data_IF_832252622085
#
_entry.id   IF_832252622085
#
_cell.length_a   1.000
_cell.length_b   1.000
_cell.length_c   1.000
_cell.angle_alpha   90.00
_cell.angle_beta   90.00
_cell.angle_gamma   90.00
#
_symmetry.space_group_name_H-M   'P 1'
#
loop_
_entity.id
_entity.type
_entity.pdbx_description
1 polymer ?
#
# COMPACT_ATOMS: atom_id res chain seq x y z
N UNK A 1 15.34 -27.57 21.04
CA UNK A 1 14.26 -27.14 20.97
C UNK A 1 14.53 -27.61 19.20
N UNK A 2 13.55 -28.53 18.35
CA UNK A 2 13.30 -28.89 17.24
C UNK A 2 11.88 -27.99 16.55
N UNK A 3 12.18 -27.23 15.76
CA UNK A 3 11.30 -26.77 14.88
C UNK A 3 10.90 -27.46 13.89
N UNK A 4 9.32 -27.98 13.69
CA UNK A 4 8.70 -28.61 13.05
C UNK A 4 8.79 -28.12 11.52
N UNK A 5 8.99 -28.52 10.69
CA UNK A 5 9.08 -27.94 9.07
C UNK A 5 7.40 -27.77 8.90
N UNK A 6 6.28 -28.76 9.19
CA UNK A 6 5.28 -28.19 8.88
C UNK A 6 4.53 -26.86 9.39
N UNK A 7 4.98 -26.75 10.52
CA UNK A 7 4.28 -25.25 11.02
C UNK A 7 5.37 -24.00 10.11
N UNK A 8 6.25 -24.04 10.01
CA UNK A 8 6.91 -23.59 9.19
C UNK A 8 6.50 -23.41 7.87
N UNK A 9 5.79 -24.34 7.05
CA UNK A 9 5.52 -24.12 5.99
C UNK A 9 4.02 -23.45 5.81
N UNK A 10 3.42 -23.70 6.92
CA UNK A 10 1.90 -22.77 7.05
C UNK A 10 2.11 -21.77 7.29
N UNK A 11 3.04 -21.72 8.36
CA UNK A 11 3.56 -19.67 8.96
C UNK A 11 3.64 -19.05 7.41
N UNK A 12 4.39 -19.56 6.93
CA UNK A 12 5.25 -18.81 5.40
C UNK A 12 3.84 -18.61 4.27
N UNK A 13 2.87 -19.80 3.96
CA UNK A 13 1.63 -19.78 3.44
C UNK A 13 0.45 -18.75 4.08
N UNK A 14 0.82 -18.55 5.04
CA UNK A 14 0.10 -17.57 5.88
C UNK A 14 0.45 -16.14 5.46
N UNK A 15 1.87 -16.17 5.43
CA UNK A 15 2.43 -14.87 5.03
C UNK A 15 2.34 -14.30 4.14
N UNK A 16 2.57 -15.38 2.84
CA UNK A 16 2.48 -15.07 1.41
C UNK A 16 1.12 -14.41 1.48
N UNK A 17 0.35 -15.20 1.93
CA UNK A 17 -1.42 -14.48 1.84
C UNK A 17 -1.63 -13.05 2.14
N UNK A 18 -1.07 -12.89 3.44
CA UNK A 18 -1.18 -11.39 4.23
C UNK A 18 0.03 -10.56 3.36
N UNK A 19 1.09 -10.83 2.87
CA UNK A 19 1.43 -9.90 1.58
C UNK A 19 0.62 -9.64 0.99
N UNK A 20 -0.25 -10.73 -0.20
CA UNK A 20 -1.02 -10.40 -1.36
C UNK A 20 -1.94 -9.70 -0.75
N UNK A 21 -2.83 -9.92 0.28
CA UNK A 21 -3.77 -8.80 0.37
C UNK A 21 -3.21 -7.10 1.19
N UNK A 22 -2.01 -7.10 1.73
CA UNK A 22 -1.74 -5.57 1.96
C UNK A 22 -1.50 -5.38 0.97
N UNK A 23 -0.94 -5.97 -0.35
CA UNK A 23 -0.88 -5.03 -1.63
C UNK A 23 -1.94 -4.60 -2.15
N UNK A 24 -2.88 -5.32 -2.49
CA UNK A 24 -3.80 -4.99 -2.82
C UNK A 24 -4.57 -3.98 -2.34
N UNK A 25 -5.12 -4.02 -1.25
CA UNK A 25 -5.11 -2.72 -0.14
C UNK A 25 -4.44 -1.63 -0.20
N UNK A 26 -3.07 -1.64 -0.34
CA UNK A 26 -2.17 -0.29 -0.50
C UNK A 26 -2.17 0.04 -2.14
N UNK A 27 -2.34 -0.82 -3.10
CA UNK A 27 -3.05 -0.62 -4.73
C UNK A 27 -4.22 0.26 -4.22
N UNK A 28 -5.53 -0.06 -3.68
CA UNK A 28 -6.56 0.37 -3.52
C UNK A 28 -6.52 1.61 -3.32
N UNK A 29 -6.13 2.06 -1.98
CA UNK A 29 -5.40 3.22 -1.35
C UNK A 29 -4.99 4.39 -1.98
N UNK A 30 -4.13 3.83 -2.94
CA UNK A 30 -3.10 4.93 -3.70
C UNK A 30 -4.58 5.29 -5.18
N UNK A 31 -5.16 4.30 -5.60
CA UNK A 31 -6.02 4.35 -6.84
C UNK A 31 -7.34 6.06 -5.87
N UNK A 32 -7.82 5.34 -4.93
CA UNK A 32 -8.41 6.47 -4.73
C UNK A 32 -7.65 7.76 -3.98
N UNK A 33 -6.71 8.09 -4.08
CA UNK A 33 -5.68 8.81 -3.39
C UNK A 33 -5.53 9.63 -4.47
N UNK A 34 -5.60 9.26 -5.68
CA UNK A 34 -5.10 9.86 -6.90
C UNK A 34 -6.73 10.21 -7.43
N UNK A 35 -8.08 9.85 -7.38
CA UNK A 35 -8.92 9.84 -7.85
C UNK A 35 -9.60 11.51 -6.43
N UNK A 36 -9.00 11.32 -5.65
CA UNK A 36 -9.21 12.70 -4.46
C UNK A 36 -8.09 14.00 -5.07
N UNK A 37 -7.28 13.74 -5.47
CA UNK A 37 -6.65 14.38 -6.28
C UNK A 37 -6.70 15.13 -7.63
N UNK A 38 -7.62 14.13 -8.10
CA UNK A 38 -7.99 14.23 -10.09
C UNK A 38 -9.68 15.18 -9.52
N UNK A 39 -10.37 15.06 -8.14
CA UNK A 39 -11.27 15.76 -8.04
C UNK A 39 -11.50 17.25 -8.04
N UNK A 40 -12.62 17.28 -9.08
CA UNK A 40 -13.21 18.86 -9.17
C UNK A 40 -13.81 19.58 -7.69
N UNK A 41 -14.50 18.59 -7.13
CA UNK A 41 -15.29 18.71 -5.99
C UNK A 41 -14.73 20.19 -4.85
N UNK A 42 -13.20 19.96 -5.27
CA UNK A 42 -12.12 21.62 -4.31
C UNK A 42 -11.62 21.80 -4.95
N UNK A 43 -11.39 23.23 -5.25
CA UNK A 43 -10.73 24.17 -5.65
C UNK A 43 -10.03 25.72 -4.78
N UNK A 44 -9.19 26.18 -5.50
CA UNK A 44 -8.08 27.41 -4.80
C UNK A 44 -7.28 26.67 -3.73
N UNK A 45 -6.78 27.46 -2.98
CA UNK A 45 -5.10 27.00 -2.24
C UNK A 45 -5.60 25.83 -1.54
N UNK A 46 -6.51 25.25 -1.33
CA UNK A 46 -6.79 24.11 -0.07
C UNK A 46 -6.54 22.72 -0.94
N UNK A 47 -7.45 22.80 -2.02
CA UNK A 47 -6.99 21.81 -3.09
C UNK A 47 -5.88 21.66 -3.67
N UNK A 48 -5.04 22.80 -3.80
CA UNK A 48 -3.42 22.84 -4.34
C UNK A 48 -2.51 22.23 -3.07
N UNK A 49 -2.69 22.37 -2.24
CA UNK A 49 -2.06 21.52 -0.73
C UNK A 49 -2.37 20.26 -0.96
N UNK A 50 -4.21 19.94 -0.78
CA UNK A 50 -4.38 18.45 -0.85
C UNK A 50 -3.25 17.81 -1.84
N UNK A 51 -3.89 18.07 -3.41
CA UNK A 51 -3.17 17.49 -4.43
C UNK A 51 -1.63 17.08 -3.92
N UNK A 52 -1.14 18.40 -3.61
CA UNK A 52 0.40 18.15 -3.37
C UNK A 52 1.20 17.32 -2.42
N UNK A 53 0.27 17.30 -1.36
CA UNK A 53 0.55 16.30 -0.21
C UNK A 53 0.29 14.80 -0.94
N UNK A 54 -1.03 14.47 -1.84
CA UNK A 54 -1.33 13.40 -2.23
C UNK A 54 -0.19 12.95 -3.36
N UNK A 55 0.49 13.84 -4.73
CA UNK A 55 1.05 13.16 -5.68
C UNK A 55 2.67 13.31 -5.00
N UNK A 56 2.53 14.04 -3.67
CA UNK A 56 4.58 14.43 -3.93
C UNK A 56 4.83 13.14 -2.41
N UNK A 57 4.09 12.78 -1.61
CA UNK A 57 4.33 12.56 -0.50
C UNK A 57 3.03 10.89 -0.34
N UNK A 58 1.82 10.81 -0.42
CA UNK A 58 1.64 9.61 0.08
C UNK A 58 1.11 8.48 -0.84
N UNK A 59 1.29 9.03 -2.44
CA UNK A 59 1.37 7.80 -3.60
C UNK A 59 2.90 7.39 -3.28
N UNK A 60 3.89 8.10 -3.39
CA UNK A 60 5.31 8.23 -3.37
C UNK A 60 5.06 6.63 -2.11
N UNK A 61 4.73 7.17 -0.91
CA UNK A 61 4.98 6.39 0.16
C UNK A 61 4.28 4.84 0.18
N UNK A 62 3.04 4.93 -0.53
CA UNK A 62 2.31 3.40 -0.85
C UNK A 62 3.00 2.58 -1.62
N UNK A 63 3.72 3.44 -2.67
CA UNK A 63 4.70 2.79 -3.64
C UNK A 63 5.77 2.18 -2.93
N UNK A 64 6.50 2.81 -2.42
CA UNK A 64 7.54 2.29 -1.44
C UNK A 64 6.88 0.82 -0.44
N UNK A 65 5.53 1.19 0.13
CA UNK A 65 5.61 0.12 1.04
C UNK A 65 5.07 -1.63 -0.31
N UNK A 66 4.62 -1.01 -1.01
CA UNK A 66 4.29 -2.08 -2.05
C UNK A 66 5.74 -2.59 -2.39
N UNK A 67 6.89 -1.94 -2.71
CA UNK A 67 7.95 -2.29 -3.05
C UNK A 67 8.22 -2.91 -2.19
N UNK A 68 8.49 -2.65 -1.16
CA UNK A 68 8.39 -3.28 0.02
C UNK A 68 8.33 -4.75 0.49
N UNK A 69 6.89 -4.64 0.39
CA UNK A 69 6.44 -6.14 0.64
C UNK A 69 6.81 -7.10 -0.47
N UNK A 70 7.20 -6.62 -2.18
CA UNK A 70 7.38 -7.54 -2.88
C UNK A 70 9.17 -8.45 -2.38
N UNK A 71 10.16 -7.48 -1.75
CA UNK A 71 10.80 -8.18 -1.27
C UNK A 71 10.86 -9.24 0.08
N UNK A 72 9.74 -9.14 0.39
CA UNK A 72 9.80 -10.21 1.34
C UNK A 72 8.38 -11.19 1.37
N UNK A 73 7.96 -10.98 0.02
CA UNK A 73 7.25 -12.50 -0.38
C UNK A 73 8.66 -13.75 -1.15
#
# INVERSE_FOLDING_TARGET
MKIKMSEVIAQRDSLKSSISQTKSQLSSAKKKLKSAANSEALKGDVKDAIDNKINNYQVPLLTNYVNSLDVMA
#
